data_IF_016741892098
#
_entry.id   IF_016741892098
#
_cell.length_a   1.000
_cell.length_b   1.000
_cell.length_c   1.000
_cell.angle_alpha   90.00
_cell.angle_beta   90.00
_cell.angle_gamma   90.00
#
_symmetry.space_group_name_H-M   'P 1'
#
loop_
_entity.id
_entity.type
_entity.pdbx_description
1 polymer ?
#
# COMPACT_ATOMS: atom_id res chain seq x y z
N UNK A 1 -42.65 22.67 -42.73
CA UNK A 1 -43.36 22.86 -42.22
C UNK A 1 -42.89 22.91 -40.23
N UNK A 2 -42.37 23.74 -39.80
CA UNK A 2 -42.20 23.76 -38.27
C UNK A 2 -41.23 22.62 -37.70
N UNK A 3 -40.01 22.82 -37.49
CA UNK A 3 -39.37 23.46 -36.84
C UNK A 3 -39.84 22.77 -34.85
N UNK A 4 -38.61 22.21 -34.08
CA UNK A 4 -38.39 21.47 -32.71
C UNK A 4 -37.68 21.56 -32.28
N UNK A 5 -36.66 22.70 -32.59
CA UNK A 5 -35.38 23.08 -31.60
C UNK A 5 -35.41 22.97 -30.40
N UNK A 6 -34.31 22.13 -29.85
CA UNK A 6 -33.97 22.53 -28.23
C UNK A 6 -34.65 22.51 -27.14
N UNK A 7 -34.13 21.90 -26.13
CA UNK A 7 -34.35 22.56 -24.95
C UNK A 7 -33.66 21.38 -23.78
N UNK A 8 -32.58 20.31 -23.69
CA UNK A 8 -32.59 19.90 -22.59
C UNK A 8 -30.72 19.85 -22.94
N UNK A 9 -30.36 20.71 -22.74
CA UNK A 9 -28.79 20.74 -22.39
C UNK A 9 -28.62 20.41 -21.35
N UNK A 10 -27.45 19.66 -20.68
CA UNK A 10 -26.89 19.18 -19.17
C UNK A 10 -26.37 17.72 -19.27
N UNK A 11 -24.73 18.22 -20.09
CA UNK A 11 -23.82 16.90 -19.67
C UNK A 11 -23.60 15.91 -21.44
N UNK A 12 -24.17 15.70 -22.48
CA UNK A 12 -24.12 14.71 -23.28
C UNK A 12 -23.14 15.26 -24.14
N UNK A 13 -22.08 15.52 -24.04
CA UNK A 13 -21.08 14.26 -24.87
C UNK A 13 -21.51 12.86 -25.21
N UNK A 14 -22.54 12.87 -26.20
CA UNK A 14 -23.37 11.18 -26.55
C UNK A 14 -22.15 9.91 -26.99
N UNK A 15 -21.40 9.48 -25.79
CA UNK A 15 -20.03 8.71 -25.82
C UNK A 15 -20.54 7.97 -25.19
N UNK A 16 -21.29 7.50 -24.12
CA UNK A 16 -21.84 6.53 -23.23
C UNK A 16 -23.37 6.77 -22.75
N UNK A 17 -23.88 5.71 -23.15
CA UNK A 17 -25.60 5.37 -22.69
C UNK A 17 -25.41 4.76 -21.61
N UNK A 18 -26.93 4.61 -20.89
CA UNK A 18 -27.04 3.77 -19.79
C UNK A 18 -27.09 2.30 -19.95
N UNK A 19 -26.76 1.88 -21.10
CA UNK A 19 -26.32 0.55 -21.85
C UNK A 19 -24.89 -0.16 -21.58
N UNK A 20 -24.26 0.70 -21.63
CA UNK A 20 -22.75 0.92 -21.59
C UNK A 20 -22.35 0.83 -20.31
N UNK A 21 -23.24 1.21 -19.22
CA UNK A 21 -22.95 0.62 -17.55
C UNK A 21 -23.15 -0.66 -17.72
N UNK A 22 -23.88 -1.59 -18.40
CA UNK A 22 -24.09 -2.67 -17.91
C UNK A 22 -22.95 -3.85 -18.67
N UNK A 23 -22.02 -3.18 -19.51
CA UNK A 23 -20.63 -3.87 -19.88
C UNK A 23 -19.78 -3.99 -19.12
N UNK A 24 -19.50 -3.18 -17.85
CA UNK A 24 -18.62 -2.94 -17.34
C UNK A 24 -18.39 -4.10 -16.45
N UNK A 25 -17.31 -4.88 -16.10
CA UNK A 25 -16.73 -6.26 -15.42
C UNK A 25 -17.00 -5.26 -13.71
N UNK A 26 -17.95 -5.90 -13.49
CA UNK A 26 -18.29 -5.26 -11.89
C UNK A 26 -17.66 -6.10 -10.58
N UNK A 27 -17.23 -7.41 -11.17
CA UNK A 27 -16.57 -8.35 -10.40
C UNK A 27 -14.95 -7.63 -9.48
N UNK A 28 -14.21 -7.12 -10.38
CA UNK A 28 -13.10 -6.14 -9.62
C UNK A 28 -13.39 -5.25 -8.80
N UNK A 29 -15.01 -4.32 -8.77
CA UNK A 29 -15.63 -3.56 -7.58
C UNK A 29 -15.71 -4.16 -6.46
N UNK A 30 -16.42 -5.48 -6.38
CA UNK A 30 -16.90 -6.17 -5.51
C UNK A 30 -16.05 -6.66 -5.41
N UNK A 31 -14.79 -7.08 -5.76
CA UNK A 31 -13.67 -7.59 -4.76
C UNK A 31 -12.83 -6.53 -4.09
N UNK A 32 -12.57 -5.29 -4.69
CA UNK A 32 -11.87 -4.49 -4.28
C UNK A 32 -12.64 -3.78 -3.16
N UNK A 33 -13.95 -3.78 -3.02
CA UNK A 33 -14.53 -3.20 -1.92
C UNK A 33 -14.70 -4.44 -0.89
N UNK A 34 -14.98 -5.78 -1.05
CA UNK A 34 -14.76 -6.67 -0.26
C UNK A 34 -13.35 -6.63 1.04
N UNK A 35 -12.01 -6.64 0.09
CA UNK A 35 -10.91 -5.95 0.46
C UNK A 35 -10.62 -5.01 1.35
N UNK A 36 -10.97 -4.22 0.92
CA UNK A 36 -10.79 -2.57 1.49
C UNK A 36 -11.84 -2.75 2.94
N UNK A 37 -13.13 -3.57 2.77
CA UNK A 37 -13.93 -3.75 3.87
C UNK A 37 -12.99 -5.18 5.00
N UNK A 38 -12.78 -5.90 4.55
CA UNK A 38 -11.89 -6.89 5.81
C UNK A 38 -10.88 -6.03 6.05
N UNK A 39 -10.45 -5.15 5.76
CA UNK A 39 -9.12 -4.40 6.55
C UNK A 39 -9.68 -3.45 7.74
N UNK A 40 -10.32 -2.98 7.30
CA UNK A 40 -11.33 -1.96 7.70
C UNK A 40 -12.46 -2.56 9.09
N UNK A 41 -12.35 -3.78 8.50
CA UNK A 41 -13.22 -4.45 9.92
C UNK A 41 -12.29 -5.05 11.27
N UNK A 42 -11.15 -5.55 10.13
CA UNK A 42 -10.07 -5.78 10.89
C UNK A 42 -9.66 -4.41 11.91
N UNK A 43 -9.57 -3.63 11.62
CA UNK A 43 -9.28 -2.09 12.36
C UNK A 43 -10.11 -1.97 13.26
N UNK A 44 -11.38 -1.86 12.64
CA UNK A 44 -12.41 -1.87 14.02
C UNK A 44 -13.02 -2.53 15.04
N UNK A 45 -12.44 -3.74 14.67
CA UNK A 45 -12.48 -5.12 15.92
C UNK A 45 -11.23 -5.23 16.93
N UNK A 46 -10.40 -3.97 16.55
CA UNK A 46 -9.21 -4.54 17.74
C UNK A 46 -7.99 -5.65 16.65
N UNK A 47 -8.61 -6.48 15.86
CA UNK A 47 -7.62 -7.29 15.16
C UNK A 47 -6.33 -7.05 14.76
N UNK A 48 -6.51 -5.53 13.99
CA UNK A 48 -5.61 -4.94 13.54
C UNK A 48 -4.32 -4.91 15.06
N UNK A 49 -4.95 -4.10 16.09
CA UNK A 49 -3.68 -3.93 16.97
C UNK A 49 -3.50 -5.17 17.52
N UNK A 50 -3.94 -6.35 17.61
CA UNK A 50 -3.07 -7.75 18.13
C UNK A 50 -2.40 -7.75 17.42
N UNK A 51 -2.77 -8.31 15.70
CA UNK A 51 -1.47 -8.22 14.41
C UNK A 51 -0.45 -7.40 14.96
N UNK A 52 -0.61 -5.79 14.89
CA UNK A 52 0.20 -5.00 15.26
C UNK A 52 1.08 -5.54 16.13
N UNK A 53 0.68 -5.39 17.27
CA UNK A 53 1.57 -5.44 18.63
C UNK A 53 2.37 -6.59 18.53
N UNK A 54 1.90 -7.93 18.16
CA UNK A 54 2.45 -9.04 17.49
C UNK A 54 3.88 -8.81 16.89
N UNK A 55 3.73 -8.40 15.76
CA UNK A 55 4.82 -7.75 14.59
C UNK A 55 5.83 -7.16 15.05
N UNK A 56 5.09 -5.55 15.80
CA UNK A 56 6.29 -4.83 17.00
C UNK A 56 7.22 -5.36 17.52
N UNK A 57 6.53 -6.52 18.34
CA UNK A 57 7.27 -7.44 19.61
C UNK A 57 8.31 -7.60 18.85
N UNK A 58 8.10 -8.67 17.44
CA UNK A 58 9.34 -9.21 16.41
C UNK A 58 10.07 -8.29 16.08
N UNK A 59 9.78 -7.14 15.72
CA UNK A 59 10.81 -6.01 14.70
C UNK A 59 11.50 -5.59 16.51
N UNK A 60 10.65 -4.99 17.38
CA UNK A 60 11.68 -4.20 18.29
C UNK A 60 12.89 -4.46 18.78
N UNK A 61 13.56 -5.48 18.82
CA UNK A 61 15.07 -5.96 19.02
C UNK A 61 16.37 -5.29 18.07
N UNK A 62 15.60 -5.26 17.01
CA UNK A 62 15.95 -4.95 15.37
C UNK A 62 16.18 -3.50 15.21
N UNK A 63 15.41 -2.74 16.08
CA UNK A 63 15.07 -1.45 15.66
C UNK A 63 16.24 -0.61 16.35
N UNK A 64 16.67 0.04 15.00
CA UNK A 64 18.10 0.64 15.86
C UNK A 64 18.72 1.66 14.24
N UNK A 65 19.90 1.98 14.36
CA UNK A 65 20.53 2.85 13.20
C UNK A 65 21.37 2.05 12.80
N UNK A 66 21.13 1.04 11.79
CA UNK A 66 21.97 0.50 11.05
C UNK A 66 21.39 -0.09 10.15
N UNK A 67 22.35 -1.15 8.69
CA UNK A 67 21.55 -2.07 8.00
C UNK A 67 21.17 -2.94 8.23
N UNK A 68 20.88 -3.72 9.35
CA UNK A 68 20.04 -4.28 9.79
C UNK A 68 18.34 -4.21 10.27
N UNK A 69 18.45 -2.89 10.49
CA UNK A 69 17.61 -2.66 11.29
C UNK A 69 16.67 -1.88 9.82
N UNK A 70 17.12 -1.32 9.07
CA UNK A 70 16.91 -1.10 7.65
C UNK A 70 16.27 -2.28 6.67
N UNK A 71 16.21 -3.46 6.90
CA UNK A 71 16.00 -4.58 6.09
C UNK A 71 15.02 -5.27 6.90
N UNK A 72 14.85 -5.56 8.23
CA UNK A 72 14.13 -5.62 9.32
C UNK A 72 12.89 -5.08 9.22
N UNK A 73 12.64 -3.77 9.37
CA UNK A 73 11.79 -2.66 9.26
C UNK A 73 10.75 -2.66 7.92
N UNK A 74 12.02 -3.09 6.64
CA UNK A 74 11.49 -3.25 5.52
C UNK A 74 10.67 -4.19 4.96
N UNK A 75 11.06 -5.75 5.61
CA UNK A 75 10.42 -6.95 5.32
C UNK A 75 9.77 -7.02 5.81
N UNK A 76 9.38 -6.81 7.40
CA UNK A 76 8.36 -6.72 8.29
C UNK A 76 6.89 -5.63 7.63
N UNK A 77 7.30 -4.74 7.27
CA UNK A 77 6.27 -3.89 6.85
C UNK A 77 5.68 -4.34 5.10
N UNK A 78 6.69 -4.52 4.39
CA UNK A 78 6.05 -5.40 3.21
C UNK A 78 5.24 -7.23 3.35
N UNK A 79 5.85 -7.80 4.92
CA UNK A 79 5.03 -9.03 5.39
C UNK A 79 3.87 -8.06 5.44
N UNK A 80 3.60 -7.38 6.19
CA UNK A 80 2.18 -6.97 7.15
C UNK A 80 1.63 -6.04 6.10
N UNK A 81 2.08 -5.34 4.98
CA UNK A 81 1.42 -5.37 3.48
C UNK A 81 0.74 -6.14 2.95
N UNK A 82 0.98 -7.27 2.98
CA UNK A 82 0.49 -8.34 2.31
C UNK A 82 -0.41 -9.26 3.26
N UNK A 83 -0.75 -9.14 4.53
CA UNK A 83 -1.27 -9.48 5.60
C UNK A 83 -2.45 -8.49 5.39
N UNK A 84 -2.38 -6.97 5.38
CA UNK A 84 -3.66 -6.16 5.40
C UNK A 84 -4.36 -5.85 4.43
N UNK A 85 -3.52 -6.11 3.10
CA UNK A 85 -4.01 -5.77 1.38
C UNK A 85 -4.08 -4.39 1.21
N UNK A 86 -3.71 -3.69 2.30
CA UNK A 86 -3.92 -1.83 1.39
C UNK A 86 -2.95 -1.02 2.25
N UNK A 87 -2.56 -0.55 1.22
CA UNK A 87 -1.10 0.60 2.25
C UNK A 87 -1.97 1.85 3.02
N UNK A 88 -3.22 2.25 2.84
CA UNK A 88 -3.89 3.21 3.37
C UNK A 88 -3.68 2.88 4.83
N UNK A 89 -4.57 1.77 4.73
CA UNK A 89 -5.05 1.16 6.25
C UNK A 89 -3.67 0.64 7.31
N UNK A 90 -2.55 -0.09 6.08
CA UNK A 90 -1.35 -0.07 7.11
C UNK A 90 -1.21 0.95 7.42
N UNK A 91 -0.14 1.73 6.80
CA UNK A 91 0.03 3.40 7.23
C UNK A 91 -0.49 3.64 8.04
N UNK A 92 -1.61 3.87 8.46
CA UNK A 92 -3.00 4.88 9.41
C UNK A 92 -2.98 4.04 10.64
N UNK A 93 -2.69 2.60 10.36
CA UNK A 93 -2.57 1.60 11.68
C UNK A 93 -1.30 1.91 12.99
N UNK A 94 -0.16 1.63 12.16
CA UNK A 94 1.23 1.09 12.18
C UNK A 94 2.09 2.42 12.11
N UNK A 95 2.00 3.05 11.52
CA UNK A 95 2.73 4.57 11.68
C UNK A 95 2.74 5.08 13.50
N UNK A 96 1.38 5.45 13.48
CA UNK A 96 1.33 5.84 15.28
C UNK A 96 2.35 5.46 16.11
N UNK A 97 2.15 3.89 15.87
CA UNK A 97 3.04 3.16 17.44
C UNK A 97 4.19 3.62 16.59
N UNK A 98 4.96 3.67 15.81
CA UNK A 98 6.07 2.83 15.07
C UNK A 98 6.55 4.75 15.40
N UNK A 99 6.01 6.15 15.38
CA UNK A 99 6.44 7.12 15.65
C UNK A 99 6.50 7.19 17.21
N UNK A 100 5.28 6.59 18.25
CA UNK A 100 5.99 6.73 19.36
C UNK A 100 6.66 6.29 20.09
N UNK A 101 6.88 4.54 19.52
CA UNK A 101 8.44 4.37 19.86
C UNK A 101 9.66 4.76 19.28
N UNK A 102 9.64 5.44 18.39
CA UNK A 102 11.33 6.36 17.77
C UNK A 102 11.41 6.98 18.94
N UNK A 103 10.17 8.29 19.45
CA UNK A 103 10.43 9.23 20.28
C UNK A 103 10.56 8.14 21.70
N UNK A 104 10.50 7.34 22.15
CA UNK A 104 10.44 6.68 23.32
C UNK A 104 12.23 6.42 23.42
N UNK A 105 13.04 5.86 22.35
CA UNK A 105 13.90 5.46 21.99
C UNK A 105 15.04 5.97 21.58
N UNK A 106 14.61 7.34 21.61
CA UNK A 106 15.63 8.70 21.00
C UNK A 106 15.94 7.86 19.65
N UNK A 107 15.26 7.21 19.03
CA UNK A 107 15.42 7.10 17.23
C UNK A 107 14.55 7.91 16.39
N UNK A 108 15.56 8.50 15.01
CA UNK A 108 15.00 9.34 14.31
C UNK A 108 13.54 8.59 13.57
N UNK A 109 12.64 9.21 14.07
CA UNK A 109 11.21 9.14 13.45
C UNK A 109 11.28 8.59 12.09
N UNK A 110 11.52 9.91 11.20
CA UNK A 110 11.73 10.18 10.14
C UNK A 110 12.09 9.14 9.36
N UNK A 111 13.49 8.83 9.37
CA UNK A 111 14.58 7.40 8.75
C UNK A 111 13.46 6.20 9.32
N UNK A 112 12.85 6.26 10.33
CA UNK A 112 12.00 4.76 10.37
C UNK A 112 10.40 5.22 9.57
N UNK A 113 10.42 5.88 9.67
CA UNK A 113 9.36 6.41 8.66
C UNK A 113 9.47 6.32 7.53
N UNK A 114 10.01 6.34 6.83
CA UNK A 114 10.39 6.18 5.55
C UNK A 114 10.20 4.77 5.37
N UNK A 115 11.56 3.94 5.76
CA UNK A 115 11.46 2.47 5.49
C UNK A 115 10.38 1.90 5.80
N UNK A 116 9.88 1.97 6.37
CA UNK A 116 7.80 1.42 6.80
C UNK A 116 7.66 1.89 5.63
N UNK A 117 7.30 2.94 5.00
CA UNK A 117 6.77 2.94 3.87
C UNK A 117 7.09 3.19 2.22
N UNK A 118 8.29 2.44 2.57
CA UNK A 118 9.16 1.91 1.36
C UNK A 118 8.43 0.49 1.33
N UNK A 119 8.21 -0.10 2.37
CA UNK A 119 7.95 -1.50 2.74
C UNK A 119 6.19 -2.17 1.87
N UNK A 120 5.71 -0.58 2.29
CA UNK A 120 4.13 -0.99 1.55
C UNK A 120 4.20 -0.69 -0.21
N UNK A 121 5.28 -0.29 -0.67
CA UNK A 121 5.45 0.23 -1.91
C UNK A 121 4.97 -0.96 -2.88
N UNK A 122 5.88 -2.17 -3.05
CA UNK A 122 6.32 -3.21 -3.80
C UNK A 122 4.65 -3.84 -3.53
N UNK A 123 3.99 -4.62 -4.32
CA UNK A 123 2.98 -5.32 -4.30
C UNK A 123 2.84 -6.62 -5.11
N UNK A 124 2.72 -7.73 -4.24
CA UNK A 124 2.84 -9.08 -5.71
C UNK A 124 1.49 -9.86 -5.51
N UNK A 125 0.56 -9.10 -4.83
CA UNK A 125 -0.87 -9.58 -5.20
C UNK A 125 -1.58 -8.39 -5.24
N UNK A 126 -2.86 -8.69 -6.31
CA UNK A 126 -3.73 -7.80 -7.03
C UNK A 126 -4.46 -7.34 -6.09
N UNK A 127 -4.56 -7.87 -5.01
CA UNK A 127 -5.67 -7.39 -3.97
C UNK A 127 -5.04 -6.15 -3.24
N UNK A 128 -4.12 -6.00 -3.09
CA UNK A 128 -3.10 -4.71 -2.13
C UNK A 128 -3.47 -3.40 -2.92
N UNK A 129 -3.79 -3.49 -4.44
CA UNK A 129 -3.94 -2.16 -4.76
C UNK A 129 -5.28 -2.24 -5.39
N UNK A 130 -6.13 -1.36 -5.34
CA UNK A 130 -7.31 -0.97 -6.51
C UNK A 130 -7.28 -0.90 -7.43
N UNK A 131 -5.51 -0.59 -8.06
CA UNK A 131 -5.20 -0.02 -9.68
C UNK A 131 -4.84 -1.37 -10.52
N UNK A 132 -4.10 -2.20 -9.38
CA UNK A 132 -3.85 -3.41 -9.64
C UNK A 132 -5.10 -4.33 -10.11
N UNK A 133 -5.91 -4.19 -9.52
CA UNK A 133 -7.40 -5.07 -9.66
C UNK A 133 -7.74 -4.60 -10.96
N UNK A 134 -7.54 -3.29 -11.56
CA UNK A 134 -8.58 -2.74 -12.72
C UNK A 134 -7.68 -3.35 -13.84
N UNK A 135 -6.19 -2.89 -13.61
CA UNK A 135 -5.32 -3.31 -14.77
C UNK A 135 -5.37 -4.88 -14.76
N UNK A 136 -5.76 -5.89 -14.05
CA UNK A 136 -6.00 -7.46 -14.33
C UNK A 136 -6.92 -7.88 -14.98
N UNK A 137 -8.40 -6.78 -14.46
CA UNK A 137 -9.53 -7.11 -14.85
C UNK A 137 -9.80 -6.83 -16.39
N UNK A 138 -8.87 -6.08 -17.09
CA UNK A 138 -8.89 -5.55 -17.90
C UNK A 138 -8.09 -6.74 -19.12
N UNK A 139 -7.49 -7.35 -18.55
CA UNK A 139 -6.40 -8.55 -18.69
C UNK A 139 -4.81 -8.08 -19.50
N UNK A 140 -4.29 -6.98 -18.94
CA UNK A 140 -3.24 -6.02 -19.24
C UNK A 140 -2.35 -6.98 -18.79
N UNK A 141 -2.46 -7.95 -17.60
CA UNK A 141 -1.12 -8.88 -16.95
C UNK A 141 -1.88 -9.67 -16.12
N UNK A 142 -1.12 -10.67 -16.02
CA UNK A 142 -1.94 -12.18 -14.76
C UNK A 142 -1.25 -12.02 -13.64
N UNK A 143 -1.91 -13.06 -13.03
CA UNK A 143 -1.01 -13.37 -11.47
C UNK A 143 0.84 -13.88 -11.71
N UNK A 144 0.66 -13.96 -12.21
CA UNK A 144 2.35 -14.44 -12.42
C UNK A 144 3.36 -13.24 -12.92
N UNK A 145 3.03 -12.39 -13.76
CA UNK A 145 3.75 -10.81 -14.02
C UNK A 145 3.42 -10.54 -12.58
N UNK A 146 2.92 -9.89 -12.08
CA UNK A 146 2.22 -9.32 -10.56
C UNK A 146 3.17 -9.96 -9.86
N UNK A 147 3.34 -11.51 -9.12
CA UNK A 147 4.16 -12.00 -8.41
C UNK A 147 5.86 -11.63 -8.86
N UNK A 148 6.14 -12.27 -9.94
CA UNK A 148 7.36 -11.85 -10.95
C UNK A 148 8.31 -10.20 -10.47
N UNK A 149 7.34 -9.42 -11.18
CA UNK A 149 7.21 -7.62 -11.02
C UNK A 149 7.69 -7.51 -9.53
N UNK A 150 6.16 -7.71 -8.24
CA UNK A 150 6.44 -7.33 -7.21
C UNK A 150 7.52 -8.06 -6.88
N UNK A 151 7.81 -9.14 -6.63
CA UNK A 151 8.89 -9.66 -6.16
C UNK A 151 10.34 -9.16 -6.24
N UNK A 152 10.52 -8.89 -7.47
CA UNK A 152 11.84 -8.31 -8.55
C UNK A 152 11.36 -6.56 -7.67
N UNK A 153 10.73 -6.13 -7.55
CA UNK A 153 10.63 -4.45 -7.02
C UNK A 153 10.46 -4.75 -5.76
N UNK A 154 10.38 -5.41 -4.85
CA UNK A 154 10.68 -5.58 -3.69
C UNK A 154 12.02 -5.72 -2.63
N UNK A 155 12.85 -7.31 -4.12
CA UNK A 155 14.37 -7.24 -4.13
C UNK A 155 15.17 -5.94 -3.72
N UNK A 156 14.61 -5.32 -5.03
CA UNK A 156 15.18 -4.26 -5.38
C UNK A 156 15.07 -3.12 -4.59
N UNK A 157 13.95 -2.58 -4.23
CA UNK A 157 13.52 -1.61 -3.31
C UNK A 157 14.63 -1.85 -1.72
N UNK A 158 14.46 -3.26 -1.15
CA UNK A 158 14.99 -3.95 -0.24
C UNK A 158 16.82 -3.40 -0.30
N UNK A 159 17.36 -3.58 -1.87
CA UNK A 159 19.11 -3.28 -2.27
C UNK A 159 19.26 -1.64 -2.13
N UNK A 160 17.97 -0.73 -2.66
CA UNK A 160 18.07 0.52 -2.17
C UNK A 160 18.20 1.18 -1.25
N UNK A 161 17.15 0.65 -0.06
CA UNK A 161 17.07 0.84 1.14
C UNK A 161 18.51 0.06 1.65
N UNK A 162 19.17 -0.91 1.56
CA UNK A 162 20.70 -1.24 2.13
C UNK A 162 21.71 0.02 1.81
N UNK A 163 21.56 0.16 0.42
CA UNK A 163 22.46 1.72 0.43
C UNK A 163 22.11 3.26 0.89
N UNK A 164 20.78 3.31 0.51
CA UNK A 164 20.42 4.30 0.78
C UNK A 164 20.61 4.62 2.40
N UNK A 165 20.25 3.75 3.20
CA UNK A 165 20.20 4.06 4.81
C UNK A 165 21.00 4.49 5.41
N UNK A 166 22.22 3.38 5.49
CA UNK A 166 23.86 3.40 5.86
C UNK A 166 24.27 4.33 5.10
N UNK A 167 24.46 4.72 4.07
CA UNK A 167 26.02 5.40 3.22
C UNK A 167 24.88 7.26 2.72
N UNK A 168 24.11 7.09 2.38
CA UNK A 168 23.33 8.40 1.77
C UNK A 168 22.21 9.15 2.67
N UNK A 169 21.68 8.42 3.55
CA UNK A 169 20.84 8.93 5.21
C UNK A 169 21.76 9.68 5.59
N UNK A 170 22.85 9.30 6.45
CA UNK A 170 23.98 9.77 7.24
C UNK A 170 24.54 11.32 6.73
N UNK A 171 24.90 11.34 5.36
CA UNK A 171 24.81 12.84 4.56
C UNK A 171 23.91 13.63 4.25
N UNK A 172 22.64 13.66 4.36
CA UNK A 172 21.72 14.61 4.71
C UNK A 172 21.54 14.44 5.61
N UNK A 173 21.68 13.98 6.87
CA UNK A 173 21.52 14.12 8.18
C UNK A 173 20.56 13.35 8.74
N UNK A 174 20.29 12.42 8.30
CA UNK A 174 19.14 11.57 8.64
C UNK A 174 19.96 10.18 9.38
N UNK A 175 18.74 9.61 9.96
CA UNK A 175 19.14 8.27 10.92
C UNK A 175 20.16 8.57 12.38
N UNK A 176 20.74 9.67 13.01
CA UNK A 176 20.89 10.12 13.74
C UNK A 176 20.46 9.82 15.48
#
# INVERSE_FOLDING_TARGET
MVEGRDSRRGADVGVLDADDVRKINYLPIFFVAAAVSLSNVLAQSKALDVLTTILFNWIQPFIGTGWMSALVLYWAAFLYHIVIGNEIAMLATSIPPLMTYAKQHAIDPLALGMIWTFGAGPKIFMYESAVLVVGYSYGYFDNKDLLKVGALLSIVTALILLVLVPFYWPLIGLGR
#
